data_IF_205183016641
#
_entry.id   IF_205183016641
#
_cell.length_a   1.000
_cell.length_b   1.000
_cell.length_c   1.000
_cell.angle_alpha   90.00
_cell.angle_beta   90.00
_cell.angle_gamma   90.00
#
_symmetry.space_group_name_H-M   'P 1'
#
loop_
_entity.id
_entity.type
_entity.pdbx_description
1 polymer ?
#
# COMPACT_ATOMS: atom_id res chain seq x y z
N UNK A 1 7.87 -2.52 4.04
CA UNK A 1 7.02 -1.66 3.16
C UNK A 1 7.06 -2.20 1.80
N UNK A 2 8.22 -2.87 0.98
CA UNK A 2 8.18 -2.83 -0.54
C UNK A 2 7.77 -4.37 -0.91
N UNK A 3 7.56 -5.19 0.07
CA UNK A 3 7.21 -6.79 -0.63
C UNK A 3 5.68 -7.07 -0.74
N UNK A 4 4.97 -5.87 -0.26
CA UNK A 4 3.77 -5.66 0.21
C UNK A 4 2.79 -4.94 -0.91
N UNK A 5 3.18 -4.11 -1.04
CA UNK A 5 2.86 -2.93 -2.43
C UNK A 5 3.30 -3.20 -3.53
N UNK A 6 2.54 -3.98 -4.30
CA UNK A 6 2.69 -4.51 -5.83
C UNK A 6 1.98 -2.87 -6.53
N UNK A 7 2.33 -3.03 -8.15
CA UNK A 7 2.34 -2.19 -9.13
C UNK A 7 0.56 -2.47 -9.56
N UNK A 8 -0.13 -2.32 -8.82
CA UNK A 8 -1.90 -3.19 -9.62
C UNK A 8 -2.21 -2.43 -10.15
N UNK A 9 -1.62 -0.92 -10.29
CA UNK A 9 -2.14 -0.30 -12.07
C UNK A 9 -1.72 -0.53 -13.11
N UNK A 10 -0.23 -1.13 -13.11
CA UNK A 10 0.03 -2.30 -14.03
C UNK A 10 -0.20 -3.34 -14.67
N UNK A 11 -0.94 -4.07 -13.88
CA UNK A 11 -1.73 -5.36 -13.77
C UNK A 11 -2.93 -4.93 -14.37
N UNK A 12 -3.54 -3.72 -14.28
CA UNK A 12 -4.77 -3.91 -14.40
C UNK A 12 -4.85 -3.57 -15.83
N UNK A 13 -3.83 -2.48 -16.15
CA UNK A 13 -3.43 -2.06 -18.02
C UNK A 13 -3.06 -3.49 -18.41
N UNK A 14 -2.71 -4.20 -17.68
CA UNK A 14 -2.25 -5.61 -18.81
C UNK A 14 -3.50 -6.64 -18.42
N UNK A 15 -4.43 -6.42 -17.97
CA UNK A 15 -5.49 -7.54 -17.42
C UNK A 15 -6.46 -7.12 -18.70
N UNK A 16 -6.53 -5.00 -19.03
CA UNK A 16 -7.48 -4.86 -20.16
C UNK A 16 -7.10 -4.58 -21.53
N UNK A 17 -5.28 -4.92 -21.47
CA UNK A 17 -4.85 -5.27 -23.27
C UNK A 17 -4.77 -6.48 -23.49
N UNK A 18 -3.86 -7.44 -22.86
CA UNK A 18 -3.59 -8.66 -22.77
C UNK A 18 -4.59 -10.10 -23.31
N UNK A 19 -6.12 -9.65 -22.21
CA UNK A 19 -6.56 -10.83 -21.77
C UNK A 19 -8.16 -10.42 -22.62
N UNK A 20 -8.13 -9.90 -23.29
CA UNK A 20 -9.52 -9.13 -24.36
C UNK A 20 -10.69 -8.49 -23.41
N UNK A 21 -11.61 -8.31 -23.55
CA UNK A 21 -12.85 -7.69 -23.24
C UNK A 21 -13.53 -8.77 -22.35
N UNK A 22 -13.99 -10.10 -22.02
CA UNK A 22 -14.99 -10.74 -21.13
C UNK A 22 -13.63 -10.69 -19.76
N UNK A 23 -12.99 -11.81 -19.87
CA UNK A 23 -11.55 -12.29 -19.24
C UNK A 23 -10.86 -10.78 -18.61
N UNK A 24 -10.66 -9.93 -19.74
CA UNK A 24 -9.94 -8.78 -18.67
C UNK A 24 -10.68 -7.98 -17.89
N UNK A 25 -12.24 -8.01 -18.04
CA UNK A 25 -13.05 -7.33 -17.14
C UNK A 25 -12.78 -8.29 -15.98
N UNK A 26 -12.84 -9.64 -15.55
CA UNK A 26 -13.13 -10.27 -14.66
C UNK A 26 -11.56 -10.32 -13.73
N UNK A 27 -10.57 -10.12 -14.58
CA UNK A 27 -9.10 -10.03 -13.51
C UNK A 27 -9.15 -8.25 -12.96
N UNK A 28 -9.85 -7.61 -14.12
CA UNK A 28 -10.11 -6.22 -13.95
C UNK A 28 -10.58 -5.87 -12.22
N UNK A 29 -11.60 -6.83 -11.98
CA UNK A 29 -12.60 -6.38 -10.70
C UNK A 29 -11.88 -7.03 -9.90
N UNK A 30 -10.93 -8.63 -9.65
CA UNK A 30 -10.60 -9.18 -8.76
C UNK A 30 -8.64 -7.86 -8.23
N UNK A 31 -8.49 -7.14 -9.03
CA UNK A 31 -7.27 -6.46 -8.90
C UNK A 31 -8.02 -5.10 -8.11
N UNK A 32 -8.96 -4.54 -8.83
CA UNK A 32 -9.72 -3.83 -8.30
C UNK A 32 -9.90 -3.84 -6.34
N UNK A 33 -10.68 -5.15 -6.54
CA UNK A 33 -10.60 -5.18 -4.90
C UNK A 33 -9.11 -5.38 -4.24
N UNK A 34 -8.34 -5.82 -4.90
CA UNK A 34 -6.86 -6.11 -4.12
C UNK A 34 -6.73 -5.32 -4.48
N UNK A 35 -7.23 -4.02 -4.64
CA UNK A 35 -6.47 -2.46 -4.56
C UNK A 35 -6.77 -1.81 -3.15
N UNK A 36 -8.30 -1.86 -3.29
CA UNK A 36 -8.98 -1.17 -2.19
C UNK A 36 -8.36 -2.25 -0.73
N UNK A 37 -8.38 -3.56 -0.90
CA UNK A 37 -8.08 -4.19 0.28
C UNK A 37 -6.77 -3.92 0.62
N UNK A 38 -5.39 -3.54 0.03
CA UNK A 38 -4.39 -3.53 0.34
C UNK A 38 -4.12 -2.53 0.48
N UNK A 39 -4.68 -0.75 0.26
CA UNK A 39 -4.46 0.36 0.70
C UNK A 39 -5.71 0.43 2.11
N UNK A 40 -6.55 -0.12 2.29
CA UNK A 40 -7.51 -0.31 3.58
C UNK A 40 -5.93 -1.13 4.47
N UNK A 41 -5.65 -2.09 4.27
CA UNK A 41 -4.89 -2.69 5.27
C UNK A 41 -3.31 -2.18 5.63
N UNK A 42 -2.65 -1.01 4.53
CA UNK A 42 -1.93 -0.74 5.04
C UNK A 42 -2.10 0.59 5.91
N UNK A 43 -3.52 1.45 5.59
CA UNK A 43 -3.82 2.27 6.39
C UNK A 43 -4.41 1.79 8.36
N UNK A 44 -4.63 0.86 7.90
CA UNK A 44 -5.16 -0.06 9.35
C UNK A 44 -4.08 -0.67 10.18
N UNK A 45 -3.06 -1.05 9.14
CA UNK A 45 -1.19 -1.59 10.08
C UNK A 45 -0.70 -0.52 10.68
N UNK A 46 -0.54 0.63 9.92
CA UNK A 46 -0.34 2.34 10.89
C UNK A 46 -1.04 2.50 11.90
N UNK A 47 -2.13 2.62 11.91
CA UNK A 47 -3.05 2.55 13.00
C UNK A 47 -2.65 1.96 14.14
N UNK A 48 -2.65 0.36 13.78
CA UNK A 48 -2.51 -0.67 15.13
C UNK A 48 -1.30 -1.02 15.50
N UNK A 49 -0.37 -0.43 14.17
CA UNK A 49 0.94 -0.77 14.85
C UNK A 49 1.43 0.47 16.16
N UNK A 50 0.93 1.70 15.84
CA UNK A 50 1.28 2.78 16.94
C UNK A 50 0.55 2.30 18.59
N UNK A 51 -0.67 1.23 18.22
CA UNK A 51 -1.18 0.80 19.57
C UNK A 51 -0.54 -0.62 20.38
N UNK A 52 0.10 -1.09 19.36
CA UNK A 52 0.98 -2.63 19.62
C UNK A 52 2.44 -1.67 20.13
N UNK A 53 2.94 -1.23 19.17
CA UNK A 53 4.60 -1.17 19.42
C UNK A 53 4.39 0.26 20.16
N UNK A 54 3.69 1.14 20.44
CA UNK A 54 4.35 2.47 21.03
C UNK A 54 4.26 3.67 19.80
N UNK A 55 4.21 4.52 20.23
CA UNK A 55 4.67 5.72 19.42
C UNK A 55 6.31 5.88 19.21
N UNK A 56 6.79 5.89 17.58
CA UNK A 56 8.06 5.86 17.51
C UNK A 56 8.60 6.81 18.07
N UNK A 57 9.80 6.75 18.97
CA UNK A 57 10.33 7.89 19.79
C UNK A 57 10.84 9.32 18.91
N UNK A 58 10.22 10.15 19.07
CA UNK A 58 11.11 11.29 17.85
C UNK A 58 12.77 11.28 18.95
N UNK A 59 13.10 10.87 17.28
CA UNK A 59 14.30 11.07 17.05
C UNK A 59 14.58 12.74 16.57
N UNK A 60 13.99 13.79 17.81
CA UNK A 60 14.81 15.14 17.85
C UNK A 60 16.59 15.19 17.68
N UNK A 61 16.65 15.69 16.09
CA UNK A 61 18.39 16.10 16.22
C UNK A 61 18.62 17.07 17.05
N UNK A 62 18.80 16.32 18.21
CA UNK A 62 19.60 17.28 18.95
C UNK A 62 21.06 18.29 18.41
N UNK A 63 20.83 19.45 17.68
CA UNK A 63 21.21 20.74 16.86
C UNK A 63 21.53 20.92 18.45
N UNK A 64 22.63 20.78 19.03
CA UNK A 64 23.59 20.93 20.04
C UNK A 64 23.47 22.41 20.48
N UNK A 65 22.98 23.22 21.53
CA UNK A 65 23.72 24.23 21.69
C UNK A 65 24.83 24.75 21.95
N UNK A 66 25.09 25.48 21.27
CA UNK A 66 26.63 25.92 21.44
C UNK A 66 26.53 27.41 21.12
N UNK A 67 26.39 28.43 21.86
CA UNK A 67 25.98 29.83 21.87
C UNK A 67 26.67 30.21 23.31
#
# INVERSE_FOLDING_TARGET
>A
YGTVMRNLSIALAIAMTAFGKEQGAEIALIIAMAYIIQVQAAAWYVRFSDRIFGPVPDSQPSIQQSA
#
